data_IF_484981385789
#
_entry.id   IF_484981385789
#
_cell.length_a   1.000
_cell.length_b   1.000
_cell.length_c   1.000
_cell.angle_alpha   90.00
_cell.angle_beta   90.00
_cell.angle_gamma   90.00
#
_symmetry.space_group_name_H-M   'P 1'
#
loop_
_entity.id
_entity.type
_entity.pdbx_description
1 polymer ?
#
# COMPACT_ATOMS: atom_id res chain seq x y z
N UNK A 1 11.07 -11.88 10.05
CA UNK A 1 11.90 -12.40 8.91
C UNK A 1 12.77 -13.40 9.00
N UNK A 2 13.03 -14.82 9.94
CA UNK A 2 13.24 -16.13 10.66
C UNK A 2 11.74 -16.56 9.80
N UNK A 3 11.23 -16.19 10.57
CA UNK A 3 9.52 -16.66 9.38
C UNK A 3 9.32 -16.83 8.14
N UNK A 4 9.60 -15.86 7.46
CA UNK A 4 10.02 -16.01 6.06
C UNK A 4 10.64 -16.42 5.75
N UNK A 5 11.87 -16.77 6.16
CA UNK A 5 13.11 -17.37 5.67
C UNK A 5 12.45 -19.54 5.48
N UNK A 6 11.99 -19.19 6.94
CA UNK A 6 11.58 -20.81 7.68
C UNK A 6 10.30 -20.75 6.42
N UNK A 7 9.46 -19.99 6.01
CA UNK A 7 8.06 -20.62 5.52
C UNK A 7 8.29 -20.71 3.66
N UNK A 8 9.24 -19.67 3.48
CA UNK A 8 9.20 -18.97 1.93
C UNK A 8 10.48 -20.33 1.25
N UNK A 9 11.13 -20.09 2.46
CA UNK A 9 12.98 -20.96 1.61
C UNK A 9 13.19 -21.93 2.59
N UNK A 10 11.98 -22.73 3.12
CA UNK A 10 12.68 -24.23 3.70
C UNK A 10 14.26 -24.53 2.88
N UNK A 11 13.26 -25.02 1.80
CA UNK A 11 14.81 -25.93 1.02
C UNK A 11 16.06 -25.04 0.84
N UNK A 12 16.16 -24.04 1.10
CA UNK A 12 17.59 -23.23 0.75
C UNK A 12 18.08 -23.32 2.42
N UNK A 13 19.57 -23.53 2.14
CA UNK A 13 20.48 -23.71 3.66
C UNK A 13 20.48 -21.86 3.93
N UNK A 14 20.68 -21.77 5.35
CA UNK A 14 20.31 -19.86 6.34
C UNK A 14 21.63 -19.26 5.29
N UNK A 15 22.73 -19.94 5.45
CA UNK A 15 24.26 -19.38 4.93
C UNK A 15 24.09 -18.70 3.33
N UNK A 16 22.80 -19.01 2.36
CA UNK A 16 22.67 -18.70 1.46
C UNK A 16 21.34 -17.33 1.44
N UNK A 17 20.95 -16.69 2.47
CA UNK A 17 20.10 -16.23 2.62
C UNK A 17 20.86 -15.19 3.42
N UNK A 18 21.24 -13.74 2.69
CA UNK A 18 21.68 -12.31 2.82
C UNK A 18 20.78 -11.95 2.99
N UNK A 19 21.12 -11.10 4.87
CA UNK A 19 19.75 -10.30 4.88
C UNK A 19 20.43 -9.17 5.27
N UNK A 20 19.96 -7.99 4.92
CA UNK A 20 20.70 -6.36 5.48
C UNK A 20 19.22 -5.64 5.83
N UNK A 21 19.43 -5.15 6.79
CA UNK A 21 19.04 -4.15 7.34
C UNK A 21 19.52 -2.57 7.40
N UNK A 22 18.85 -1.79 7.03
CA UNK A 22 19.60 -0.31 6.57
C UNK A 22 18.57 0.21 7.88
N UNK A 23 19.42 1.46 8.39
CA UNK A 23 18.55 2.21 9.41
C UNK A 23 17.70 2.86 9.03
N UNK A 24 16.53 3.84 9.45
CA UNK A 24 15.28 4.61 9.12
C UNK A 24 15.78 6.12 8.48
N UNK A 25 15.49 6.33 7.57
CA UNK A 25 16.39 7.82 7.04
C UNK A 25 15.96 9.06 8.03
N UNK A 26 15.31 8.60 9.42
CA UNK A 26 14.91 9.79 10.08
C UNK A 26 15.79 10.06 11.37
N UNK A 27 15.89 11.40 11.99
CA UNK A 27 16.79 11.22 13.31
C UNK A 27 15.77 10.65 14.14
N UNK A 28 16.78 9.85 15.31
CA UNK A 28 15.96 9.22 16.52
C UNK A 28 15.05 10.27 17.37
N UNK A 29 15.28 11.75 17.11
CA UNK A 29 14.78 12.93 17.88
C UNK A 29 13.37 13.20 17.18
N UNK A 30 13.15 12.46 16.48
CA UNK A 30 11.75 13.05 15.34
C UNK A 30 10.91 11.74 16.17
N UNK A 31 10.76 10.80 16.72
CA UNK A 31 10.34 10.00 16.72
C UNK A 31 10.10 9.58 18.44
N UNK A 32 9.08 9.95 18.58
CA UNK A 32 8.89 9.27 20.31
C UNK A 32 7.62 8.10 20.12
N UNK A 33 8.18 6.76 20.12
CA UNK A 33 7.61 5.94 20.33
C UNK A 33 7.21 5.48 21.98
N UNK A 34 6.34 4.86 22.63
CA UNK A 34 5.66 5.17 24.20
C UNK A 34 4.71 3.78 24.36
N UNK A 35 4.99 2.89 25.34
CA UNK A 35 4.30 2.00 25.50
C UNK A 35 3.50 2.90 26.40
N UNK A 36 1.95 2.51 26.50
CA UNK A 36 1.35 3.45 27.76
C UNK A 36 0.34 2.27 28.36
N UNK A 37 1.21 2.00 29.18
CA UNK A 37 1.04 0.76 29.96
C UNK A 37 -0.42 1.28 31.01
N UNK A 38 -0.34 2.50 31.54
CA UNK A 38 -1.76 3.11 32.41
C UNK A 38 -2.62 4.20 31.42
N UNK A 39 -3.61 4.47 31.99
CA UNK A 39 -4.74 6.09 31.53
C UNK A 39 -4.27 6.95 32.37
N UNK A 40 -5.10 8.14 31.80
CA UNK A 40 -5.04 9.38 32.87
C UNK A 40 -5.96 9.38 34.07
N UNK A 41 -6.65 8.25 34.70
CA UNK A 41 -7.42 7.94 35.68
C UNK A 41 -6.37 6.59 36.47
N UNK A 42 -5.63 6.21 35.83
CA UNK A 42 -4.58 5.38 36.49
C UNK A 42 -5.14 3.89 36.41
N UNK A 43 -6.01 3.57 35.46
CA UNK A 43 -6.18 2.23 34.92
C UNK A 43 -5.56 1.63 34.16
N UNK A 44 -4.79 0.24 34.50
CA UNK A 44 -4.28 -0.75 33.07
C UNK A 44 -4.56 -0.98 32.75
N UNK A 45 -4.27 -0.25 31.46
CA UNK A 45 -4.92 -1.12 29.91
C UNK A 45 -4.48 -2.40 29.40
N UNK A 46 -4.81 -3.26 29.72
CA UNK A 46 -5.57 -4.51 29.38
C UNK A 46 -6.27 -5.06 28.19
N UNK A 47 -6.36 -4.66 26.92
CA UNK A 47 -7.09 -5.07 26.05
C UNK A 47 -7.19 -6.99 25.42
N UNK A 48 -7.12 -7.67 26.43
CA UNK A 48 -6.93 -8.73 26.14
C UNK A 48 -8.84 -9.11 25.92
N UNK A 49 -9.19 -9.89 24.96
CA UNK A 49 -10.67 -10.20 25.41
C UNK A 49 -11.66 -10.63 26.66
N UNK A 50 -10.60 -11.22 27.45
CA UNK A 50 -11.97 -10.72 28.56
C UNK A 50 -12.22 -9.32 29.40
N UNK A 51 -10.91 -8.40 29.12
CA UNK A 51 -10.90 -7.68 29.56
C UNK A 51 -11.24 -5.82 29.15
N UNK A 52 -11.60 -6.38 27.64
CA UNK A 52 -11.32 -5.10 27.11
C UNK A 52 -12.37 -4.31 26.77
N UNK A 53 -13.84 -5.02 27.25
CA UNK A 53 -14.69 -4.65 27.59
C UNK A 53 -15.69 -4.37 28.69
N UNK A 54 -14.55 -3.74 29.69
CA UNK A 54 -14.49 -3.40 31.21
C UNK A 54 -14.84 -1.67 31.04
N UNK A 55 -15.66 -1.14 31.13
CA UNK A 55 -16.20 0.23 30.73
C UNK A 55 -15.38 1.20 31.63
N UNK A 56 -14.70 0.52 32.81
CA UNK A 56 -14.10 1.66 33.56
C UNK A 56 -12.76 2.31 32.45
N UNK A 57 -12.47 1.13 32.03
CA UNK A 57 -10.72 0.97 31.57
C UNK A 57 -11.27 1.87 29.67
N UNK A 58 -12.58 1.58 29.40
CA UNK A 58 -12.78 2.09 28.05
C UNK A 58 -13.07 3.73 28.27
N UNK A 59 -13.38 4.25 29.20
CA UNK A 59 -14.02 5.26 30.05
C UNK A 59 -12.54 6.31 30.23
N UNK A 60 -11.44 5.43 31.02
CA UNK A 60 -10.35 6.17 31.03
C UNK A 60 -9.38 6.41 29.63
N UNK A 61 -9.69 5.28 28.68
CA UNK A 61 -9.11 5.13 27.59
C UNK A 61 -9.60 6.33 26.93
N UNK A 62 -10.80 6.85 26.28
CA UNK A 62 -11.27 8.32 26.10
C UNK A 62 -11.05 9.29 26.22
N UNK A 63 -10.65 9.54 28.16
CA UNK A 63 -10.39 10.32 28.97
C UNK A 63 -8.45 10.69 28.65
N UNK A 64 -7.94 9.63 28.60
CA UNK A 64 -6.49 9.97 27.89
C UNK A 64 -6.44 10.19 26.59
N UNK A 65 -7.34 9.82 25.52
CA UNK A 65 -7.42 10.27 24.12
C UNK A 65 -7.82 11.78 23.98
N UNK A 66 -8.55 12.11 24.81
CA UNK A 66 -8.93 13.38 25.20
C UNK A 66 -7.72 14.69 25.57
N UNK A 67 -6.91 13.81 26.58
CA UNK A 67 -5.41 14.70 27.08
C UNK A 67 -4.80 14.90 25.85
N UNK A 68 -4.19 13.95 25.38
CA UNK A 68 -3.43 13.97 23.66
C UNK A 68 -3.76 14.27 22.50
N UNK A 69 -5.41 14.60 22.85
CA UNK A 69 -5.65 15.18 21.43
C UNK A 69 -5.72 16.94 22.04
N UNK A 70 -5.12 17.25 23.36
CA UNK A 70 -4.43 18.60 23.23
C UNK A 70 -3.44 19.28 23.28
N UNK A 71 -2.82 18.68 22.43
CA UNK A 71 -1.02 18.40 22.46
C UNK A 71 -0.59 17.89 21.65
N UNK A 72 -1.09 16.79 21.02
CA UNK A 72 -0.10 16.20 19.95
C UNK A 72 -1.18 17.75 18.80
N UNK A 73 -0.44 17.86 17.77
CA UNK A 73 -0.90 19.23 16.49
C UNK A 73 -1.37 17.91 15.64
N UNK A 74 -2.39 18.82 14.88
CA UNK A 74 -2.56 18.64 13.67
C UNK A 74 -3.35 17.35 13.91
N UNK A 75 -3.21 16.25 12.88
CA UNK A 75 -3.67 15.07 12.85
C UNK A 75 -3.10 13.89 13.80
N UNK A 76 -4.29 13.28 14.45
CA UNK A 76 -3.97 12.15 15.21
C UNK A 76 -4.70 10.97 14.91
N UNK A 77 -4.03 9.69 14.66
CA UNK A 77 -4.89 8.36 14.12
C UNK A 77 -4.77 7.05 15.23
N UNK A 78 -5.85 7.02 15.43
CA UNK A 78 -6.79 5.71 16.75
C UNK A 78 -6.43 4.57 15.89
N UNK A 79 -5.69 3.54 15.92
CA UNK A 79 -6.04 2.16 15.58
C UNK A 79 -6.71 1.04 16.36
N UNK A 80 -7.98 0.82 16.12
CA UNK A 80 -8.28 -0.29 16.89
C UNK A 80 -8.63 -1.88 16.49
N UNK A 81 -8.45 -2.60 17.73
CA UNK A 81 -8.43 -4.28 17.06
C UNK A 81 -9.66 -4.73 16.09
N UNK A 82 -11.06 -4.47 16.12
CA UNK A 82 -11.81 -4.43 15.35
C UNK A 82 -12.77 -3.13 15.23
N UNK A 83 -14.26 -3.43 14.13
CA UNK A 83 -15.09 -2.57 13.54
C UNK A 83 -16.06 -3.04 15.15
N UNK A 84 -16.20 -3.62 15.59
CA UNK A 84 -17.11 -4.31 17.05
C UNK A 84 -16.47 -3.56 18.02
N UNK A 85 -15.66 -3.53 17.86
CA UNK A 85 -14.53 -2.90 19.40
C UNK A 85 -14.45 -2.00 19.23
N UNK A 86 -14.40 -1.04 18.08
CA UNK A 86 -14.50 0.64 18.30
C UNK A 86 -16.00 1.09 18.21
N UNK A 87 -16.95 0.34 17.72
CA UNK A 87 -18.10 0.64 17.75
C UNK A 87 -18.94 0.49 19.17
N UNK A 88 -18.04 -0.46 20.23
CA UNK A 88 -18.54 -0.31 21.31
C UNK A 88 -18.11 0.58 22.19
N UNK A 89 -16.74 1.09 21.93
CA UNK A 89 -15.95 1.99 22.50
C UNK A 89 -16.79 3.50 22.17
N UNK A 90 -17.32 3.50 21.14
CA UNK A 90 -18.24 4.63 20.61
C UNK A 90 -19.22 4.65 21.49
N UNK A 91 -19.79 3.83 21.14
CA UNK A 91 -21.06 3.85 22.38
C UNK A 91 -20.73 4.16 23.75
N UNK A 92 -19.78 3.69 24.57
CA UNK A 92 -19.66 4.19 25.42
C UNK A 92 -19.15 5.90 25.85
N UNK A 93 -18.24 6.14 24.44
CA UNK A 93 -17.66 7.52 24.28
C UNK A 93 -18.85 8.37 23.99
N UNK A 94 -20.04 8.02 23.88
CA UNK A 94 -21.13 8.67 23.26
C UNK A 94 -22.08 8.96 24.48
N UNK A 95 -22.19 8.11 25.62
CA UNK A 95 -22.82 8.31 26.55
C UNK A 95 -22.75 9.76 27.28
N UNK A 96 -23.90 10.25 27.99
CA UNK A 96 -24.21 11.72 28.32
C UNK A 96 -23.60 11.27 29.84
N UNK A 97 -22.60 11.76 30.34
CA UNK A 97 -22.16 11.85 31.64
C UNK A 97 -23.37 12.90 32.31
N UNK A 98 -24.11 11.89 33.62
CA UNK A 98 -24.80 12.62 34.54
C UNK A 98 -24.91 13.99 35.34
N UNK A 99 -23.59 14.12 35.90
CA UNK A 99 -22.60 14.97 35.99
C UNK A 99 -22.50 16.01 35.79
N UNK A 100 -21.71 15.69 34.57
CA UNK A 100 -21.41 17.26 33.76
C UNK A 100 -22.28 17.37 32.46
N UNK A 101 -23.28 16.81 32.25
CA UNK A 101 -24.12 16.39 30.89
C UNK A 101 -22.96 16.15 29.84
N UNK A 102 -22.40 16.58 29.21
CA UNK A 102 -21.02 15.92 28.66
C UNK A 102 -20.92 14.66 28.71
N UNK A 103 -20.59 14.38 27.24
CA UNK A 103 -19.88 13.00 26.96
C UNK A 103 -18.38 12.75 26.82
N UNK A 104 -17.58 12.10 26.45
CA UNK A 104 -16.33 11.65 26.54
C UNK A 104 -15.80 12.16 25.29
N UNK A 105 -16.81 11.88 23.69
CA UNK A 105 -16.87 12.38 22.39
C UNK A 105 -17.02 13.80 22.38
N UNK A 106 -17.79 14.63 23.34
CA UNK A 106 -17.57 16.13 23.39
C UNK A 106 -16.14 16.38 23.91
N UNK A 107 -15.83 15.84 24.98
CA UNK A 107 -14.36 16.15 25.86
C UNK A 107 -13.59 16.08 24.67
N UNK A 108 -13.40 15.46 23.34
CA UNK A 108 -12.22 15.45 22.37
C UNK A 108 -12.35 16.01 21.39
N UNK A 109 -14.05 16.56 20.78
CA UNK A 109 -14.49 17.47 19.69
C UNK A 109 -14.38 18.94 20.07
N UNK A 110 -13.31 19.08 21.87
CA UNK A 110 -13.18 20.28 21.94
C UNK A 110 -11.69 20.59 21.43
N UNK A 111 -11.22 19.60 21.17
CA UNK A 111 -9.79 19.68 20.44
C UNK A 111 -9.37 19.01 19.46
N UNK A 112 -10.14 17.97 18.56
CA UNK A 112 -10.01 17.86 17.56
C UNK A 112 -11.68 17.42 17.41
N UNK A 113 -11.36 17.79 15.21
CA UNK A 113 -12.66 17.36 14.41
C UNK A 113 -12.75 15.71 14.72
N UNK A 114 -13.26 14.73 15.19
CA UNK A 114 -13.66 13.52 14.97
C UNK A 114 -14.28 12.94 13.46
N UNK A 115 -13.44 12.04 13.50
CA UNK A 115 -13.79 11.29 12.23
C UNK A 115 -13.88 9.85 12.35
N UNK A 116 -14.91 8.76 12.03
CA UNK A 116 -14.22 7.10 12.65
C UNK A 116 -14.54 6.42 11.05
N UNK A 117 -13.43 5.47 10.90
CA UNK A 117 -14.32 4.79 10.00
C UNK A 117 -15.36 3.30 10.16
N UNK A 118 -16.12 3.07 9.15
CA UNK A 118 -17.57 2.05 9.55
C UNK A 118 -17.35 0.91 8.57
N UNK A 119 -17.60 -0.24 9.01
CA UNK A 119 -17.55 -1.45 8.12
C UNK A 119 -18.67 -1.42 7.08
N UNK A 120 -19.72 -0.59 7.22
CA UNK A 120 -20.63 0.21 6.08
C UNK A 120 -20.41 0.01 4.76
N UNK A 121 -20.97 -0.76 3.47
CA UNK A 121 -20.60 0.20 2.39
C UNK A 121 -21.11 1.52 1.95
N UNK A 122 -21.70 1.81 2.51
CA UNK A 122 -22.41 3.44 2.53
C UNK A 122 -21.25 4.36 2.53
N UNK A 123 -20.11 4.18 3.73
CA UNK A 123 -19.09 5.24 3.72
C UNK A 123 -18.06 5.41 2.74
N UNK A 124 -17.95 6.24 1.92
CA UNK A 124 -17.38 6.61 1.16
C UNK A 124 -15.86 7.17 1.51
N UNK A 125 -14.72 6.22 1.55
CA UNK A 125 -13.35 6.23 2.47
C UNK A 125 -12.73 7.58 1.83
N UNK A 126 -13.06 7.84 0.86
CA UNK A 126 -12.54 8.97 -0.10
C UNK A 126 -12.93 10.47 0.66
N UNK A 127 -14.59 10.30 0.75
CA UNK A 127 -14.89 11.36 1.40
C UNK A 127 -14.40 11.54 2.85
N UNK A 128 -14.26 10.36 3.76
CA UNK A 128 -14.06 10.45 5.25
C UNK A 128 -12.56 11.16 5.03
N UNK A 129 -11.42 10.79 3.91
CA UNK A 129 -10.23 11.22 4.33
C UNK A 129 -10.08 12.60 3.54
N UNK A 130 -10.98 12.61 2.80
CA UNK A 130 -11.23 14.42 2.45
C UNK A 130 -11.70 15.53 3.75
N UNK A 131 -12.69 14.71 4.49
CA UNK A 131 -13.17 15.12 5.33
C UNK A 131 -11.81 15.48 6.76
N UNK A 132 -11.04 14.46 6.83
CA UNK A 132 -10.03 14.45 8.01
C UNK A 132 -8.83 15.19 7.00
N UNK A 133 -8.41 15.53 6.20
CA UNK A 133 -7.67 16.05 5.71
C UNK A 133 -7.89 18.01 5.86
N UNK A 134 -9.76 18.33 5.51
CA UNK A 134 -9.82 19.41 5.03
C UNK A 134 -10.04 20.25 6.56
N UNK A 135 -10.40 19.37 7.35
CA UNK A 135 -10.50 19.74 9.45
C UNK A 135 -8.78 20.27 9.70
N UNK A 136 -7.78 19.23 9.27
CA UNK A 136 -6.43 20.08 9.43
C UNK A 136 -6.05 20.66 8.74
N UNK A 137 -6.04 20.61 7.58
CA UNK A 137 -5.31 21.91 6.84
C UNK A 137 -6.02 23.47 6.84
N UNK A 138 -7.60 22.95 7.53
CA UNK A 138 -8.06 24.67 8.27
C UNK A 138 -7.37 24.62 9.12
N UNK A 139 -6.74 23.58 10.35
CA UNK A 139 -6.63 24.21 11.63
C UNK A 139 -7.98 24.44 12.77
N UNK A 140 -8.92 23.58 12.07
CA UNK A 140 -10.33 23.68 12.89
C UNK A 140 -9.91 23.14 14.46
N UNK A 141 -9.94 23.48 15.30
CA UNK A 141 -9.76 22.69 16.81
C UNK A 141 -8.59 22.54 17.05
N UNK A 142 -7.54 22.88 16.43
CA UNK A 142 -5.92 22.07 16.54
C UNK A 142 -5.98 20.80 15.64
N UNK A 143 -6.62 20.39 14.53
CA UNK A 143 -6.69 19.27 14.09
C UNK A 143 -7.99 18.15 13.96
N UNK A 144 -7.35 17.06 13.54
CA UNK A 144 -8.42 15.63 13.37
C UNK A 144 -8.07 14.56 13.95
N UNK A 145 -9.14 14.19 14.39
CA UNK A 145 -8.95 12.77 15.20
C UNK A 145 -8.99 11.43 13.94
N UNK A 146 -9.15 10.30 13.97
CA UNK A 146 -9.54 9.94 13.24
C UNK A 146 -9.10 8.33 13.76
N UNK A 147 -10.35 7.59 14.18
CA UNK A 147 -11.11 6.41 14.60
C UNK A 147 -10.66 5.36 13.31
N UNK A 148 -10.11 4.32 13.55
CA UNK A 148 -9.19 3.34 12.07
C UNK A 148 -9.20 1.93 13.14
N UNK A 149 -9.56 1.15 11.95
CA UNK A 149 -9.20 -0.28 12.30
C UNK A 149 -7.81 -0.82 11.64
N UNK A 150 -7.62 -2.09 12.58
CA UNK A 150 -6.11 -2.28 12.32
C UNK A 150 -6.35 -3.19 11.18
N UNK A 151 -5.73 -3.27 10.18
CA UNK A 151 -6.33 -3.92 8.91
C UNK A 151 -7.48 -4.27 8.46
N UNK A 152 -7.97 -2.95 8.96
CA UNK A 152 -9.32 -2.17 7.92
C UNK A 152 -8.92 -1.52 6.49
N UNK A 153 -10.07 -0.83 5.98
CA UNK A 153 -9.61 -0.17 4.67
C UNK A 153 -8.60 0.54 4.88
N UNK A 154 -8.54 1.74 5.81
CA UNK A 154 -8.17 3.17 5.60
C UNK A 154 -6.82 2.54 6.18
N UNK A 155 -6.12 1.10 6.91
CA UNK A 155 -4.98 1.08 7.05
C UNK A 155 -4.10 0.52 6.33
N UNK A 156 -4.44 0.18 5.11
CA UNK A 156 -3.58 -0.72 4.48
C UNK A 156 -3.51 0.62 2.91
N UNK A 157 -4.54 1.16 2.57
CA UNK A 157 -4.74 2.28 1.73
C UNK A 157 -3.98 3.77 1.50
N UNK A 158 -3.65 4.10 2.98
CA UNK A 158 -3.50 5.54 3.10
C UNK A 158 -2.39 6.16 3.63
N UNK A 159 -2.01 6.56 3.22
CA UNK A 159 -0.20 7.94 3.87
C UNK A 159 -0.81 8.57 4.95
N UNK A 160 -0.44 9.20 5.96
CA UNK A 160 -0.15 9.81 7.18
C UNK A 160 0.63 10.53 7.08
N UNK A 161 0.91 11.03 5.65
CA UNK A 161 2.50 12.04 6.11
C UNK A 161 2.37 13.31 6.74
N UNK A 162 3.56 14.43 7.15
CA UNK A 162 3.14 15.53 7.76
C UNK A 162 1.75 15.40 8.65
N UNK A 163 1.19 16.89 8.62
CA UNK A 163 -0.15 17.05 9.35
C UNK A 163 -0.85 16.00 9.44
N UNK A 164 -0.94 14.65 8.71
CA UNK A 164 -2.17 14.43 8.76
C UNK A 164 -1.93 12.82 9.61
N UNK A 165 -0.31 12.75 10.10
CA UNK A 165 -0.70 11.53 11.27
C UNK A 165 0.94 12.31 12.33
N UNK A 166 0.62 13.27 12.98
CA UNK A 166 1.75 14.19 14.29
C UNK A 166 1.54 13.28 15.17
N UNK A 167 -0.03 12.22 15.49
CA UNK A 167 0.18 11.15 16.42
C UNK A 167 -0.83 9.56 15.97
N UNK A 168 0.22 9.01 15.95
CA UNK A 168 -0.76 7.44 15.84
C UNK A 168 -0.50 6.67 17.52
N UNK A 169 -1.35 6.06 17.43
CA UNK A 169 -2.23 5.62 18.64
C UNK A 169 -2.66 4.17 18.50
N UNK A 170 -2.19 2.87 18.94
CA UNK A 170 -2.62 1.76 18.63
C UNK A 170 -3.30 1.37 19.94
N UNK A 171 -4.83 1.13 19.81
CA UNK A 171 -5.15 0.25 21.26
C UNK A 171 -5.63 -1.00 20.95
N UNK A 172 -4.49 -2.02 22.15
CA UNK A 172 -4.18 -3.56 22.27
C UNK A 172 -3.49 -4.24 21.30
N UNK A 173 -3.85 -5.47 20.87
CA UNK A 173 -2.79 -6.21 20.43
C UNK A 173 -4.19 -6.93 19.15
N UNK A 174 -4.02 -6.62 18.00
CA UNK A 174 -5.16 -7.11 16.65
C UNK A 174 -4.98 -8.89 16.56
N UNK A 175 -4.37 -9.12 17.59
CA UNK A 175 -4.71 -11.10 17.64
C UNK A 175 -5.60 -11.53 17.00
N UNK A 176 -5.62 -12.25 15.67
CA UNK A 176 -6.35 -13.25 15.10
C UNK A 176 -7.55 -14.38 16.54
N UNK A 177 -8.20 -14.22 15.94
CA UNK A 177 -9.35 -15.59 16.33
C UNK A 177 -8.29 -17.18 16.25
N UNK A 178 -7.85 -17.15 17.64
CA UNK A 178 -7.07 -18.43 17.93
C UNK A 178 -7.86 -19.84 18.01
N UNK A 179 -9.28 -19.58 17.85
CA UNK A 179 -10.29 -20.56 17.88
C UNK A 179 -11.11 -20.50 16.37
N UNK A 180 -10.47 -19.81 15.17
CA UNK A 180 -10.69 -20.11 13.95
C UNK A 180 -10.21 -21.17 13.32
N UNK A 181 -10.93 -21.94 12.93
CA UNK A 181 -9.95 -23.68 12.19
C UNK A 181 -8.98 -22.84 11.60
N UNK A 182 -8.91 -22.03 10.82
CA UNK A 182 -7.86 -21.76 9.82
C UNK A 182 -6.31 -21.56 10.79
N UNK A 183 -6.90 -20.41 12.13
CA UNK A 183 -5.66 -20.26 12.86
C UNK A 183 -4.97 -21.56 13.63
N UNK A 184 -6.20 -22.50 13.80
CA UNK A 184 -5.79 -23.36 14.50
C UNK A 184 -4.98 -24.15 13.79
N UNK A 185 -5.16 -24.73 12.12
CA UNK A 185 -5.20 -25.25 11.50
C UNK A 185 -3.36 -24.84 10.65
N UNK A 186 -3.20 -23.46 10.93
CA UNK A 186 -1.95 -22.82 10.62
C UNK A 186 -0.63 -22.79 11.94
N UNK A 187 -1.08 -22.87 13.21
CA UNK A 187 -0.57 -22.65 14.35
C UNK A 187 -0.12 -24.77 14.11
N UNK A 188 -1.41 -25.15 14.09
CA UNK A 188 -0.96 -26.92 14.21
C UNK A 188 0.21 -26.96 12.91
N UNK A 189 0.19 -26.65 11.86
CA UNK A 189 1.21 -26.48 10.49
C UNK A 189 2.89 -26.35 11.11
N UNK A 190 2.81 -24.79 11.51
CA UNK A 190 3.85 -24.84 12.40
C UNK A 190 4.44 -25.62 13.21
N UNK A 191 3.58 -26.17 14.20
CA UNK A 191 3.77 -26.80 15.60
C UNK A 191 4.84 -28.25 15.07
N UNK A 192 4.08 -28.82 13.83
CA UNK A 192 4.03 -29.82 13.18
C UNK A 192 6.02 -29.64 12.59
N UNK A 193 5.63 -28.56 11.95
CA UNK A 193 7.04 -28.34 11.23
C UNK A 193 8.21 -28.32 12.30
N UNK A 194 8.02 -27.44 12.89
CA UNK A 194 8.90 -26.97 14.55
C UNK A 194 9.37 -28.46 14.79
N UNK A 195 8.45 -28.82 15.14
CA UNK A 195 8.31 -30.82 16.03
C UNK A 195 9.34 -31.73 14.84
N UNK A 196 9.03 -31.49 13.47
CA UNK A 196 10.13 -32.44 12.37
C UNK A 196 11.40 -32.26 12.19
N UNK A 197 11.85 -30.55 11.87
CA UNK A 197 13.22 -29.96 11.73
C UNK A 197 14.02 -30.47 12.86
N UNK A 198 13.46 -30.28 13.84
CA UNK A 198 14.52 -30.49 15.15
C UNK A 198 15.26 -32.06 15.08
N UNK A 199 14.46 -33.45 14.46
CA UNK A 199 14.82 -34.50 14.26
C UNK A 199 15.56 -34.51 13.44
N UNK A 200 15.71 -33.73 12.25
CA UNK A 200 16.98 -33.78 11.44
C UNK A 200 18.40 -33.06 11.83
N UNK A 201 17.86 -32.14 12.37
CA UNK A 201 19.30 -31.40 13.56
C UNK A 201 19.76 -32.57 14.27
N UNK A 202 19.13 -33.23 14.78
CA UNK A 202 19.59 -34.32 16.00
C UNK A 202 20.60 -35.40 15.22
N UNK A 203 20.85 -35.59 13.73
CA UNK A 203 20.88 -36.90 13.17
C UNK A 203 21.96 -36.27 12.33
N UNK A 204 22.22 -35.08 12.32
CA UNK A 204 23.58 -33.79 12.05
C UNK A 204 24.37 -33.63 12.92
N UNK A 205 24.90 -34.12 14.17
CA UNK A 205 25.67 -33.84 14.77
C UNK A 205 26.32 -34.93 15.53
N UNK A 206 27.82 -35.15 15.08
CA UNK A 206 28.69 -35.79 15.28
C UNK A 206 28.95 -36.24 16.66
N UNK A 207 29.69 -37.56 16.23
CA UNK A 207 29.32 -38.93 17.09
C UNK A 207 29.80 -38.66 18.43
N UNK A 208 30.80 -37.87 19.28
CA UNK A 208 31.88 -37.45 19.84
C UNK A 208 31.11 -36.92 21.53
N UNK A 209 29.92 -36.52 21.73
CA UNK A 209 29.16 -36.00 22.59
C UNK A 209 28.18 -36.74 23.11
N UNK A 210 28.49 -37.98 24.03
CA UNK A 210 27.35 -39.02 24.68
C UNK A 210 25.79 -37.80 24.80
N UNK A 211 25.04 -38.31 23.74
CA UNK A 211 24.00 -37.85 23.52
C UNK A 211 23.00 -37.46 24.38
N UNK A 212 22.88 -36.24 24.65
CA UNK A 212 21.52 -35.80 25.77
C UNK A 212 20.60 -36.27 25.24
N UNK A 213 19.77 -37.13 25.44
CA UNK A 213 18.80 -37.58 25.04
C UNK A 213 17.97 -36.65 24.61
N UNK A 214 17.37 -35.94 23.60
CA UNK A 214 16.40 -34.85 23.42
C UNK A 214 15.13 -35.00 24.36
N UNK A 215 14.71 -35.12 25.51
CA UNK A 215 13.72 -35.48 25.60
C UNK A 215 12.25 -34.89 24.92
N UNK A 216 11.93 -35.57 24.52
CA UNK A 216 9.88 -35.23 23.76
C UNK A 216 9.72 -33.97 24.16
N UNK A 217 9.49 -33.69 25.26
CA UNK A 217 9.04 -32.72 25.93
C UNK A 217 10.34 -31.98 25.32
N UNK A 218 11.31 -31.54 25.47
CA UNK A 218 12.26 -30.26 24.43
C UNK A 218 11.81 -30.17 23.26
N UNK A 219 10.94 -30.79 22.84
CA UNK A 219 10.74 -30.81 21.23
C UNK A 219 9.18 -30.24 21.47
N UNK A 220 8.05 -30.86 21.89
CA UNK A 220 6.64 -30.11 22.31
C UNK A 220 6.69 -28.96 22.52
N UNK A 221 7.73 -28.50 23.14
CA UNK A 221 8.31 -27.10 23.79
C UNK A 221 8.06 -26.39 22.93
N UNK A 222 9.22 -26.43 22.56
CA UNK A 222 9.79 -25.81 21.17
C UNK A 222 8.80 -25.71 19.98
N UNK A 223 8.40 -26.70 19.11
CA UNK A 223 6.77 -26.65 18.64
C UNK A 223 6.19 -25.22 19.10
N UNK A 224 5.46 -25.64 20.50
CA UNK A 224 4.55 -24.41 20.83
C UNK A 224 4.95 -22.98 21.37
N UNK A 225 6.18 -23.67 21.18
CA UNK A 225 6.86 -21.82 21.12
C UNK A 225 7.00 -21.46 19.76
N UNK A 226 7.30 -22.02 18.32
CA UNK A 226 7.16 -21.49 17.29
C UNK A 226 5.71 -21.80 17.03
N UNK A 227 4.97 -21.97 17.39
CA UNK A 227 3.16 -22.17 17.08
C UNK A 227 2.84 -20.53 17.80
N UNK A 228 3.15 -20.25 19.15
CA UNK A 228 3.00 -18.82 19.30
C UNK A 228 4.13 -17.79 18.99
N UNK A 229 4.89 -18.13 18.69
CA UNK A 229 5.44 -16.84 17.95
C UNK A 229 5.44 -16.51 16.93
N UNK A 230 4.65 -17.40 16.22
CA UNK A 230 4.00 -17.61 14.29
C UNK A 230 2.43 -17.05 15.01
N UNK A 231 2.11 -16.53 15.80
CA UNK A 231 0.53 -15.91 16.01
C UNK A 231 1.20 -14.44 16.42
N UNK A 232 2.42 -14.65 17.33
CA UNK A 232 2.40 -12.85 17.55
C UNK A 232 3.08 -12.26 16.49
N UNK A 233 4.19 -13.32 15.67
CA UNK A 233 4.47 -12.10 14.53
C UNK A 233 3.09 -11.69 13.72
N UNK A 234 2.47 -12.87 13.45
CA UNK A 234 0.91 -12.32 12.75
C UNK A 234 0.28 -10.85 13.36
N UNK A 235 0.37 -10.89 14.35
CA UNK A 235 -0.11 -9.96 15.29
C UNK A 235 0.65 -8.58 14.89
N UNK A 236 2.16 -8.76 15.39
CA UNK A 236 3.00 -7.15 14.99
C UNK A 236 2.87 -6.71 13.77
N UNK A 237 3.01 -7.89 12.65
CA UNK A 237 2.72 -7.65 11.23
C UNK A 237 1.51 -6.10 10.98
N UNK A 238 0.61 -6.67 11.76
CA UNK A 238 -0.34 -5.65 11.52
C UNK A 238 0.50 -4.42 11.84
N UNK A 239 0.43 -4.49 13.36
CA UNK A 239 0.85 -3.30 14.09
C UNK A 239 1.52 -2.47 13.35
N UNK A 240 2.83 -3.10 12.81
CA UNK A 240 3.93 -2.76 12.16
C UNK A 240 3.88 -2.04 10.50
N UNK A 241 2.61 -2.23 10.81
CA UNK A 241 1.93 -2.01 9.02
C UNK A 241 1.18 -0.39 9.91
N UNK A 242 0.28 -0.51 10.88
CA UNK A 242 -0.28 0.61 10.75
C UNK A 242 0.70 1.74 11.11
N UNK A 243 2.01 1.58 12.11
CA UNK A 243 2.39 2.19 12.84
C UNK A 243 4.15 2.80 11.76
N UNK A 244 4.13 2.46 10.96
CA UNK A 244 4.86 2.60 9.64
C UNK A 244 4.28 3.85 8.47
N UNK A 245 3.28 3.88 9.03
CA UNK A 245 2.86 4.70 7.63
C UNK A 245 2.59 6.41 8.52
N UNK A 246 3.50 6.67 9.77
CA UNK A 246 3.05 8.03 9.79
C UNK A 246 4.37 8.95 9.20
N UNK A 247 5.39 8.34 9.01
CA UNK A 247 6.16 9.07 8.24
C UNK A 247 7.42 8.69 7.52
N UNK A 248 7.72 9.70 6.28
CA UNK A 248 7.62 9.38 5.24
C UNK A 248 9.41 9.94 4.52
N UNK A 249 9.59 10.81 5.09
CA UNK A 249 11.26 11.22 4.56
C UNK A 249 11.30 11.61 5.45
N UNK A 250 13.09 12.23 5.12
CA UNK A 250 14.33 12.35 5.90
C UNK A 250 13.64 13.78 7.54
N UNK A 251 12.92 14.50 6.93
CA UNK A 251 12.84 15.71 7.48
C UNK A 251 11.10 15.34 8.76
N UNK A 252 10.39 14.28 8.44
CA UNK A 252 9.11 14.29 9.03
C UNK A 252 9.08 14.02 10.50
N UNK A 253 8.50 14.00 11.36
CA UNK A 253 8.54 13.47 12.71
C UNK A 253 7.27 13.21 13.53
N UNK A 254 6.99 12.26 14.64
CA UNK A 254 5.61 11.45 14.77
C UNK A 254 5.96 10.95 16.23
N UNK A 255 4.89 11.07 16.99
CA UNK A 255 4.49 10.60 18.25
C UNK A 255 3.51 8.92 18.10
N UNK A 256 4.32 8.08 18.30
CA UNK A 256 3.61 6.31 18.32
C UNK A 256 3.27 6.28 19.11
N UNK A 257 2.08 5.98 20.02
CA UNK A 257 1.48 5.74 21.58
C UNK A 257 1.33 4.47 21.29
N UNK A 258 1.55 3.04 22.06
CA UNK A 258 0.77 1.81 22.10
C UNK A 258 0.25 1.60 23.47
N UNK A 259 -0.99 1.58 23.54
CA UNK A 259 -2.08 1.42 24.56
C UNK A 259 -2.46 0.27 24.82
N UNK A 260 -1.44 -0.85 25.31
CA UNK A 260 -1.92 -1.73 25.94
C UNK A 260 -0.32 -2.72 26.97
N UNK A 261 -0.46 -2.98 28.61
CA UNK A 261 0.38 -3.41 29.15
C UNK A 261 1.38 -4.21 28.36
N UNK A 262 0.89 -4.79 27.28
CA UNK A 262 1.64 -6.05 26.56
C UNK A 262 2.92 -5.34 25.95
N UNK A 263 2.56 -4.45 25.23
CA UNK A 263 3.80 -3.48 24.74
C UNK A 263 5.17 -3.19 25.48
N UNK A 264 5.08 -3.48 27.19
CA UNK A 264 5.80 -3.06 27.84
C UNK A 264 6.77 -4.69 27.95
N UNK A 265 6.27 -5.62 27.59
CA UNK A 265 7.15 -6.97 27.79
C UNK A 265 8.23 -6.46 26.54
N UNK A 266 9.19 -7.29 26.91
CA UNK A 266 10.51 -7.51 25.91
C UNK A 266 10.10 -8.38 24.94
N UNK A 267 9.43 -9.33 24.93
CA UNK A 267 8.93 -9.97 24.32
C UNK A 267 7.78 -9.78 22.57
N UNK A 268 7.30 -8.39 23.15
CA UNK A 268 6.37 -7.66 22.38
C UNK A 268 7.08 -6.61 21.50
N UNK A 269 8.03 -5.43 22.31
CA UNK A 269 9.25 -4.63 21.56
C UNK A 269 10.49 -5.29 20.69
N UNK A 270 10.51 -6.67 21.14
CA UNK A 270 11.41 -7.53 20.44
C UNK A 270 10.74 -7.52 18.87
N UNK A 271 9.49 -7.85 18.61
CA UNK A 271 9.11 -7.60 17.53
C UNK A 271 8.40 -6.25 17.12
N UNK A 272 8.39 -5.15 17.39
CA UNK A 272 8.92 -4.09 16.60
C UNK A 272 10.20 -3.57 15.66
N UNK A 273 9.77 -3.03 14.79
CA UNK A 273 11.04 -2.14 13.91
C UNK A 273 12.32 -1.93 14.77
N UNK A 274 13.15 -2.01 14.04
CA UNK A 274 14.34 -1.93 14.96
C UNK A 274 14.68 -0.12 15.44
N UNK A 275 14.13 0.78 14.03
CA UNK A 275 14.32 2.44 14.22
C UNK A 275 12.98 2.73 15.59
N UNK A 276 11.73 2.37 15.36
CA UNK A 276 10.82 2.36 16.37
C UNK A 276 11.46 2.14 17.70
N UNK A 277 12.24 0.91 17.90
CA UNK A 277 12.72 0.21 19.08
C UNK A 277 13.81 0.94 20.46
N UNK A 278 14.48 1.72 19.26
CA UNK A 278 15.54 3.18 19.22
C UNK A 278 15.24 4.04 19.88
N UNK A 279 13.87 4.82 19.47
CA UNK A 279 13.26 5.72 20.34
C UNK A 279 11.55 5.29 21.27
N UNK A 280 12.42 4.20 21.67
CA UNK A 280 11.17 3.93 22.99
C UNK A 280 10.71 4.26 24.09
N UNK A 281 10.30 5.51 24.80
CA UNK A 281 10.61 6.18 26.04
C UNK A 281 10.19 5.11 26.81
N UNK A 282 10.84 4.43 27.36
CA UNK A 282 10.17 3.53 28.71
C UNK A 282 9.70 4.90 29.81
N UNK A 283 8.43 5.06 29.96
CA UNK A 283 7.70 6.09 31.34
C UNK A 283 7.62 5.35 32.57
N UNK A 284 8.67 5.75 33.18
CA UNK A 284 8.34 5.54 34.54
C UNK A 284 7.41 6.29 35.34
N UNK A 285 6.82 7.36 35.07
CA UNK A 285 5.71 8.04 35.36
C UNK A 285 4.35 7.83 34.66
N UNK A 286 3.40 7.71 35.56
CA UNK A 286 2.06 7.60 35.34
C UNK A 286 1.96 9.17 34.91
N UNK A 287 1.00 9.22 34.02
CA UNK A 287 0.37 10.54 33.16
C UNK A 287 -0.52 11.19 34.37
N UNK A 288 0.31 11.67 35.32
CA UNK A 288 -0.13 12.44 36.17
C UNK A 288 -0.67 13.62 35.69
N UNK A 289 -1.88 14.21 35.97
CA UNK A 289 -2.50 15.90 35.56
C UNK A 289 -1.13 17.33 35.60
N UNK A 290 -0.33 16.83 36.90
CA UNK A 290 1.11 17.32 36.88
C UNK A 290 2.12 17.58 36.18
N UNK A 291 1.92 16.68 35.40
CA UNK A 291 3.19 16.55 34.50
C UNK A 291 2.95 16.75 32.72
N UNK A 292 1.87 17.67 32.84
CA UNK A 292 1.34 18.42 31.06
C UNK A 292 2.80 19.07 30.84
N UNK A 293 3.50 19.91 31.64
CA UNK A 293 4.68 20.22 30.79
C UNK A 293 5.84 19.34 30.34
N UNK A 294 6.36 18.68 31.22
CA UNK A 294 7.11 17.65 30.91
C UNK A 294 7.14 16.91 29.58
N UNK A 295 5.82 16.52 28.98
CA UNK A 295 6.09 15.70 27.78
C UNK A 295 5.02 16.68 26.37
N UNK A 296 4.87 18.04 26.72
CA UNK A 296 4.84 18.64 25.53
C UNK A 296 5.71 19.63 25.46
N UNK A 297 7.00 19.84 26.48
CA UNK A 297 8.08 20.45 26.02
C UNK A 297 9.05 19.15 25.45
N UNK A 298 8.99 18.03 25.55
CA UNK A 298 9.38 16.81 24.50
C UNK A 298 9.21 16.66 23.14
N UNK A 299 8.00 17.21 22.87
CA UNK A 299 7.44 16.84 21.52
C UNK A 299 7.76 18.34 20.47
N UNK A 300 7.79 19.39 21.20
CA UNK A 300 8.42 20.88 20.59
C UNK A 300 9.56 20.70 19.65
N UNK A 301 9.10 20.71 18.35
CA UNK A 301 10.55 20.89 17.71
C UNK A 301 11.83 21.50 17.55
N UNK A 302 12.53 20.86 18.55
CA UNK A 302 14.00 22.01 18.79
C UNK A 302 14.07 22.93 17.50
N UNK A 303 13.90 23.99 17.51
CA UNK A 303 14.40 25.22 16.23
C UNK A 303 15.74 25.30 16.15
N UNK A 304 16.48 24.04 15.33
CA UNK A 304 17.48 25.05 14.94
C UNK A 304 18.11 25.81 14.48
N UNK A 305 18.16 27.14 15.15
CA UNK A 305 19.28 28.02 14.60
C UNK A 305 19.99 27.76 12.99
N UNK A 306 19.40 27.48 11.86
CA UNK A 306 20.06 27.71 10.41
C UNK A 306 19.54 28.93 9.93
N UNK A 307 20.73 29.76 9.67
CA UNK A 307 20.80 31.07 9.47
C UNK A 307 19.79 31.34 8.28
N UNK A 308 19.17 32.21 7.94
CA UNK A 308 18.26 32.60 7.06
C UNK A 308 18.97 33.56 5.97
N UNK A 309 19.79 32.87 5.10
CA UNK A 309 20.24 33.98 3.72
C UNK A 309 19.12 33.72 3.54
N UNK A 310 18.19 35.11 2.71
CA UNK A 310 17.62 34.97 1.68
C UNK A 310 17.96 35.28 0.38
N UNK A 311 17.97 34.39 -0.71
CA UNK A 311 17.46 35.06 -1.84
C UNK A 311 16.14 35.14 -2.70
N UNK A 312 15.66 36.25 -2.94
CA UNK A 312 14.54 36.61 -4.57
C UNK A 312 14.24 35.60 -4.84
N UNK A 313 12.52 36.12 -4.92
CA UNK A 313 11.45 35.99 -5.84
C UNK A 313 11.73 34.97 -6.83
N UNK A 314 10.99 33.86 -6.87
CA UNK A 314 10.20 33.06 -8.08
C UNK A 314 9.09 33.53 -8.09
N UNK A 315 8.93 33.90 -9.00
CA UNK A 315 7.51 33.94 -9.31
C UNK A 315 6.24 32.76 -9.51
N UNK A 316 4.83 33.00 -9.10
CA UNK A 316 3.96 31.72 -8.83
C UNK A 316 4.13 31.11 -9.73
N UNK A 317 4.24 30.33 -10.19
CA UNK A 317 3.86 28.68 -11.30
C UNK A 317 2.90 28.37 -10.58
N UNK A 318 1.78 28.25 -11.23
CA UNK A 318 0.72 27.94 -11.01
C UNK A 318 0.49 25.84 -10.80
N UNK A 319 0.75 25.41 -9.61
CA UNK A 319 0.69 24.46 -8.62
C UNK A 319 0.19 22.97 -9.85
N UNK A 320 -0.88 23.32 -10.29
CA UNK A 320 -1.42 22.24 -11.95
C UNK A 320 -0.51 21.72 -12.73
N UNK A 321 1.09 22.10 -12.71
CA UNK A 321 1.92 21.65 -13.74
C UNK A 321 2.81 20.65 -13.26
N UNK A 322 2.78 20.38 -11.94
CA UNK A 322 4.19 19.66 -11.28
C UNK A 322 3.67 18.48 -10.55
N UNK A 323 2.09 18.19 -11.04
CA UNK A 323 1.17 17.07 -10.72
C UNK A 323 1.25 15.88 -11.61
N UNK A 324 2.34 14.69 -11.56
CA UNK A 324 2.14 13.33 -11.72
C UNK A 324 0.88 13.06 -12.51
N UNK A 325 -0.34 13.01 -12.00
CA UNK A 325 -1.72 13.46 -12.60
C UNK A 325 -1.82 13.70 -14.71
N UNK A 326 -1.20 14.48 -14.59
CA UNK A 326 -1.28 15.25 -16.04
C UNK A 326 -1.18 13.40 -17.35
N UNK A 327 -0.44 13.63 -16.90
CA UNK A 327 0.24 11.88 -17.81
C UNK A 327 -1.04 10.63 -17.71
N UNK A 328 -1.98 10.85 -17.00
CA UNK A 328 -2.92 10.07 -16.61
C UNK A 328 -4.15 10.12 -17.72
N UNK A 329 -4.16 9.09 -18.73
CA UNK A 329 -5.31 9.03 -19.77
C UNK A 329 -6.72 9.37 -19.39
N UNK A 330 -6.77 8.67 -18.29
CA UNK A 330 -8.02 8.34 -17.80
C UNK A 330 -8.90 9.93 -17.04
N UNK A 331 -8.30 11.28 -17.05
CA UNK A 331 -8.75 12.34 -16.65
C UNK A 331 -10.15 12.55 -17.04
N UNK A 332 -10.40 12.17 -18.01
CA UNK A 332 -12.00 12.17 -18.71
C UNK A 332 -13.16 11.92 -18.39
N UNK A 333 -12.50 10.61 -17.23
CA UNK A 333 -13.52 9.61 -16.85
C UNK A 333 -13.77 10.18 -15.17
N UNK A 334 -13.15 10.59 -14.68
CA UNK A 334 -13.16 11.16 -13.25
C UNK A 334 -14.52 12.38 -13.09
N UNK A 335 -15.68 11.61 -12.39
CA UNK A 335 -16.72 12.01 -12.19
C UNK A 335 -17.72 11.51 -13.05
N UNK A 336 -17.60 10.16 -13.59
CA UNK A 336 -18.47 9.59 -14.13
C UNK A 336 -18.56 8.05 -13.21
N UNK A 337 -19.71 7.83 -12.53
CA UNK A 337 -20.29 6.67 -11.63
C UNK A 337 -19.28 5.67 -12.58
N UNK A 338 -19.46 5.39 -13.37
CA UNK A 338 -19.32 4.13 -14.51
C UNK A 338 -17.65 3.89 -15.54
N UNK A 339 -17.20 5.52 -15.36
CA UNK A 339 -15.88 5.77 -15.64
C UNK A 339 -15.90 5.67 -17.13
N UNK A 340 -17.24 5.59 -18.14
CA UNK A 340 -17.59 5.31 -19.04
C UNK A 340 -17.95 4.20 -19.74
N UNK A 341 -18.12 3.09 -18.77
CA UNK A 341 -18.55 1.85 -18.99
C UNK A 341 -20.61 1.67 -18.66
N UNK A 342 -21.37 2.88 -19.49
CA UNK A 342 -22.79 2.43 -19.06
C UNK A 342 -23.24 2.26 -17.57
N UNK A 343 -24.85 1.89 -17.63
CA UNK A 343 -25.40 1.89 -16.48
C UNK A 343 -25.19 0.28 -16.12
N UNK A 344 -25.73 -0.28 -16.95
CA UNK A 344 -25.61 -1.78 -16.60
C UNK A 344 -24.62 -2.96 -16.56
N UNK A 345 -24.45 -3.42 -15.74
CA UNK A 345 -23.61 -4.39 -16.04
C UNK A 345 -21.43 -3.80 -15.58
N UNK A 346 -21.56 -2.15 -15.85
CA UNK A 346 -20.40 -2.15 -15.53
C UNK A 346 -18.99 -2.13 -15.87
N UNK A 347 -18.24 -3.19 -15.40
CA UNK A 347 -16.57 -3.62 -15.69
C UNK A 347 -17.18 -4.83 -15.62
N UNK A 348 -17.91 -5.19 -15.24
CA UNK A 348 -18.87 -6.82 -15.32
C UNK A 348 -19.80 -7.34 -16.46
N UNK A 349 -19.76 -6.41 -17.24
CA UNK A 349 -20.37 -7.14 -18.78
C UNK A 349 -20.05 -7.07 -19.35
N UNK A 350 -18.35 -7.20 -19.94
CA UNK A 350 -17.83 -7.74 -20.83
C UNK A 350 -17.51 -9.41 -20.40
N UNK A 351 -17.78 -10.33 -21.31
CA UNK A 351 -17.27 -11.67 -21.75
C UNK A 351 -16.41 -12.09 -21.07
N UNK A 352 -16.15 -12.11 -19.99
CA UNK A 352 -14.96 -11.95 -19.51
C UNK A 352 -13.61 -13.00 -19.74
N UNK A 353 -13.18 -11.85 -19.45
CA UNK A 353 -10.96 -11.94 -19.67
C UNK A 353 -10.99 -12.11 -21.60
N UNK A 354 -10.22 -10.87 -21.77
CA UNK A 354 -9.91 -10.86 -23.18
C UNK A 354 -8.38 -11.30 -22.76
N UNK A 355 -8.34 -12.48 -23.36
CA UNK A 355 -6.67 -13.19 -23.37
C UNK A 355 -6.59 -14.39 -22.28
N UNK A 356 -5.46 -13.58 -21.83
CA UNK A 356 -4.88 -14.67 -20.94
C UNK A 356 -5.26 -14.85 -19.36
N UNK A 357 -6.64 -13.98 -18.90
CA UNK A 357 -6.80 -14.07 -17.62
C UNK A 357 -7.53 -15.40 -16.89
N UNK A 358 -6.97 -14.94 -15.67
CA UNK A 358 -7.15 -16.61 -14.67
C UNK A 358 -5.74 -17.57 -14.91
N UNK A 359 -4.89 -16.60 -15.95
CA UNK A 359 -3.25 -17.50 -15.91
C UNK A 359 -2.84 -17.85 -14.81
N UNK A 360 -2.75 -17.09 -13.72
CA UNK A 360 -1.86 -17.31 -12.51
C UNK A 360 -2.80 -18.16 -11.40
N UNK A 361 -4.08 -18.40 -12.10
CA UNK A 361 -5.12 -19.03 -10.57
C UNK A 361 -5.60 -20.19 -11.36
N UNK A 362 -7.08 -20.72 -12.07
CA UNK A 362 -7.43 -21.62 -12.75
C UNK A 362 -7.32 -22.43 -13.81
N UNK A 363 -6.00 -21.40 -14.56
CA UNK A 363 -5.27 -22.05 -15.70
C UNK A 363 -3.96 -22.21 -15.64
N UNK A 364 -3.06 -21.72 -14.11
CA UNK A 364 -1.94 -22.16 -13.92
C UNK A 364 -1.18 -23.76 -14.28
N UNK A 365 -2.38 -24.51 -13.88
CA UNK A 365 -1.83 -25.56 -14.04
C UNK A 365 -1.41 -26.38 -15.55
N UNK A 366 -2.43 -25.15 -16.42
CA UNK A 366 -1.88 -25.61 -17.75
C UNK A 366 -0.86 -24.42 -18.45
N UNK A 367 -0.82 -23.52 -17.88
CA UNK A 367 -0.07 -22.58 -18.51
C UNK A 367 1.87 -23.16 -18.16
N UNK A 368 2.13 -23.43 -16.84
CA UNK A 368 2.89 -24.34 -16.37
C UNK A 368 3.04 -25.50 -16.90
N UNK A 369 2.21 -26.20 -17.65
CA UNK A 369 2.74 -27.49 -17.99
C UNK A 369 2.60 -27.14 -20.16
N UNK A 370 2.02 -25.77 -20.42
CA UNK A 370 2.45 -26.10 -21.93
C UNK A 370 2.99 -25.14 -22.39
N UNK A 371 2.81 -24.18 -20.92
CA UNK A 371 4.08 -22.60 -21.38
C UNK A 371 4.84 -22.58 -20.24
N UNK A 372 5.83 -23.53 -19.73
CA UNK A 372 6.66 -23.06 -18.78
C UNK A 372 7.52 -21.90 -18.74
N UNK A 373 7.93 -20.97 -17.44
CA UNK A 373 7.91 -19.76 -17.75
C UNK A 373 7.10 -18.77 -18.02
N UNK A 374 6.31 -18.90 -18.11
CA UNK A 374 5.40 -17.75 -19.11
C UNK A 374 4.58 -16.67 -17.60
N UNK A 375 4.90 -17.24 -16.49
CA UNK A 375 4.68 -16.30 -14.79
C UNK A 375 6.32 -16.39 -14.47
N UNK A 376 7.28 -15.26 -14.33
CA UNK A 376 8.18 -15.58 -13.72
C UNK A 376 8.49 -13.84 -13.89
N UNK A 377 9.80 -13.42 -12.87
CA UNK A 377 10.61 -12.33 -13.66
C UNK A 377 11.25 -12.62 -14.84
N UNK A 378 10.98 -12.52 -16.06
CA UNK A 378 11.91 -12.75 -17.12
C UNK A 378 12.53 -11.43 -17.12
N UNK A 379 13.91 -11.27 -17.03
CA UNK A 379 14.54 -9.90 -16.86
C UNK A 379 14.17 -8.80 -17.81
N UNK A 380 14.94 -8.04 -17.44
CA UNK A 380 14.47 -6.34 -18.42
C UNK A 380 14.66 -6.87 -19.99
N UNK A 381 13.63 -6.82 -20.75
CA UNK A 381 13.90 -7.05 -22.07
C UNK A 381 15.11 -6.22 -22.66
N UNK A 382 15.40 -5.00 -22.72
CA UNK A 382 15.88 -3.57 -23.01
C UNK A 382 16.80 -3.11 -22.09
N UNK A 383 18.18 -3.59 -21.81
CA UNK A 383 19.17 -2.44 -21.07
C UNK A 383 19.18 -1.36 -21.72
N UNK A 384 19.13 -0.12 -21.34
CA UNK A 384 19.09 1.25 -21.65
C UNK A 384 18.24 1.67 -22.63
N UNK A 385 16.48 1.82 -22.63
CA UNK A 385 16.03 1.55 -23.96
C UNK A 385 15.98 3.01 -24.04
N UNK A 386 16.53 2.88 -25.42
CA UNK A 386 16.77 4.34 -26.42
C UNK A 386 15.51 4.52 -27.08
N UNK A 387 14.78 5.77 -26.75
CA UNK A 387 13.41 6.02 -27.48
C UNK A 387 13.41 5.95 -28.95
N UNK A 388 14.64 6.31 -29.49
CA UNK A 388 14.38 6.17 -30.86
C UNK A 388 14.41 4.77 -31.63
N UNK A 389 15.01 4.10 -30.80
CA UNK A 389 14.81 2.49 -31.64
C UNK A 389 13.22 1.58 -31.65
N UNK A 390 12.07 2.62 -30.90
CA UNK A 390 10.88 2.54 -30.78
C UNK A 390 10.09 3.18 -31.42
N UNK A 391 10.63 4.13 -32.37
CA UNK A 391 10.10 5.33 -32.85
C UNK A 391 9.15 4.06 -34.25
N UNK A 392 7.97 4.32 -34.25
CA UNK A 392 7.30 3.58 -35.10
C UNK A 392 6.07 3.84 -35.07
N UNK A 393 5.77 5.61 -35.60
CA UNK A 393 3.86 6.24 -35.63
C UNK A 393 3.36 5.10 -36.62
N UNK A 394 2.34 5.35 -36.53
CA UNK A 394 1.52 3.91 -37.02
C UNK A 394 0.35 4.66 -38.18
N UNK A 395 0.03 4.57 -39.58
CA UNK A 395 -0.79 4.66 -40.05
C UNK A 395 -1.33 3.59 -40.19
N UNK A 396 -3.19 3.05 -40.59
CA UNK A 396 -3.81 2.29 -41.18
C UNK A 396 -4.09 2.37 -42.62
N UNK A 397 -4.51 1.35 -43.20
CA UNK A 397 -4.94 1.53 -44.71
C UNK A 397 -5.58 2.19 -44.73
N UNK A 398 -7.34 3.20 -43.99
CA UNK A 398 -7.79 3.64 -44.88
C UNK A 398 -7.34 4.92 -45.04
N UNK A 399 -6.15 5.30 -44.23
CA UNK A 399 -5.75 6.48 -44.16
C UNK A 399 -4.88 6.61 -45.37
N UNK A 400 -4.00 5.59 -46.03
CA UNK A 400 -2.58 6.12 -47.56
C UNK A 400 -3.44 6.54 -48.33
N UNK A 401 -4.31 6.87 -48.97
CA UNK A 401 -5.05 7.46 -49.65
C UNK A 401 -5.51 9.19 -49.53
N UNK A 402 -5.15 9.09 -48.48
CA UNK A 402 -5.95 11.03 -47.94
C UNK A 402 -3.93 11.60 -47.65
N UNK A 403 -3.30 10.78 -48.05
CA UNK A 403 -1.95 11.35 -48.41
C UNK A 403 -1.41 11.73 -49.60
N UNK A 404 -1.66 11.22 -50.60
CA UNK A 404 -1.76 11.12 -51.89
C UNK A 404 -2.62 12.77 -52.44
N UNK A 405 -1.53 13.79 -52.51
CA UNK A 405 -2.45 15.28 -53.37
C UNK A 405 -3.37 14.63 -54.46
N UNK A 406 -4.54 15.58 -54.13
CA UNK A 406 -5.73 15.13 -54.42
C UNK A 406 -5.89 14.95 -56.24
N UNK A 407 -4.99 15.91 -56.69
CA UNK A 407 -4.55 16.31 -58.26
C UNK A 407 -4.06 14.53 -58.54
N UNK A 408 -2.95 13.70 -58.21
CA UNK A 408 -2.83 12.60 -58.33
C UNK A 408 -3.39 11.77 -57.82
N UNK A 409 -4.31 11.76 -56.98
CA UNK A 409 -5.30 11.14 -56.51
C UNK A 409 -6.44 10.35 -57.68
N UNK A 410 -7.01 11.71 -57.69
CA UNK A 410 -7.87 12.01 -59.00
C UNK A 410 -7.86 11.02 -60.43
N UNK A 411 -6.79 11.88 -60.47
CA UNK A 411 -5.76 11.12 -62.21
C UNK A 411 -5.51 9.82 -62.29
N UNK A 412 -5.15 9.17 -60.96
CA UNK A 412 -5.78 7.63 -60.88
C UNK A 412 -6.61 6.76 -60.68
N UNK A 413 -7.85 7.42 -60.05
CA UNK A 413 -9.24 7.05 -60.16
C UNK A 413 -9.60 6.75 -61.38
N UNK A 414 -9.62 7.93 -62.00
CA UNK A 414 -9.91 8.43 -63.18
C UNK A 414 -9.29 7.28 -64.68
N UNK A 415 -8.43 6.89 -63.67
CA UNK A 415 -7.64 5.78 -64.68
C UNK A 415 -6.85 6.01 -65.51
N UNK A 416 -6.24 7.66 -65.88
CA UNK A 416 -4.96 8.22 -67.00
C UNK A 416 -4.57 7.88 -66.60
N UNK A 417 -3.71 6.76 -65.62
CA UNK A 417 -2.42 6.59 -65.79
C UNK A 417 -2.52 4.88 -65.38
N UNK A 418 -3.03 3.76 -66.27
CA UNK A 418 -2.85 2.39 -66.36
C UNK A 418 -2.05 1.53 -65.82
N UNK A 419 -0.68 2.32 -66.20
CA UNK A 419 0.65 1.23 -66.52
C UNK A 419 1.46 1.93 -65.69
N UNK A 420 0.90 2.57 -63.87
CA UNK A 420 2.02 3.40 -63.13
C UNK A 420 1.32 2.99 -61.95
N UNK A 421 1.82 2.89 -60.88
CA UNK A 421 1.34 2.90 -59.85
C UNK A 421 2.12 4.14 -59.01
N UNK A 422 0.95 4.93 -57.71
CA UNK A 422 1.31 6.13 -57.25
C UNK A 422 2.52 5.53 -55.67
N UNK A 423 3.67 5.97 -55.38
CA UNK A 423 4.87 5.82 -54.68
C UNK A 423 4.83 6.57 -53.37
N UNK A 424 4.32 6.18 -52.49
CA UNK A 424 3.63 6.95 -51.31
C UNK A 424 5.02 6.24 -50.40
N UNK A 425 6.04 7.41 -49.76
CA UNK A 425 6.63 7.21 -49.17
C UNK A 425 6.40 8.06 -47.96
N UNK A 426 6.26 7.07 -46.67
CA UNK A 426 5.66 7.29 -45.25
C UNK A 426 6.67 7.57 -44.59
N UNK A 427 7.95 7.72 -44.62
CA UNK A 427 9.05 8.45 -43.90
C UNK A 427 8.96 9.27 -43.78
N UNK A 428 8.89 10.34 -44.25
CA UNK A 428 9.01 11.87 -44.41
C UNK A 428 7.77 12.71 -43.98
N UNK A 429 6.87 11.70 -44.04
CA UNK A 429 5.12 12.03 -43.49
C UNK A 429 5.51 11.78 -41.81
N UNK A 430 6.17 11.07 -41.47
CA UNK A 430 6.62 10.82 -40.19
C UNK A 430 5.91 9.40 -39.76
N UNK A 431 5.63 8.49 -40.59
CA UNK A 431 4.96 7.47 -40.08
C UNK A 431 5.71 6.36 -40.66
N UNK A 432 6.26 5.05 -39.62
CA UNK A 432 7.33 4.03 -39.66
C UNK A 432 6.37 2.77 -40.19
N UNK A 433 5.41 2.69 -39.15
CA UNK A 433 4.44 1.20 -39.56
C UNK A 433 3.21 1.39 -40.05
N UNK A 434 2.75 0.52 -41.18
CA UNK A 434 1.22 0.52 -41.44
C UNK A 434 0.81 -0.91 -41.12
N UNK A 435 -0.39 -0.52 -40.92
CA UNK A 435 -1.49 -1.55 -39.81
C UNK A 435 -2.53 -1.81 -41.27
N UNK A 436 -2.80 -2.90 -40.92
CA UNK A 436 -3.60 -3.37 -41.74
C UNK A 436 -5.61 -3.38 -41.58
N UNK A 437 -5.77 -1.90 -40.99
CA UNK A 437 -7.36 -1.22 -40.27
C UNK A 437 -7.80 -0.69 -41.84
N UNK A 438 -8.67 -1.13 -42.31
CA UNK A 438 -9.32 -0.33 -43.08
C UNK A 438 -9.59 -1.14 -44.31
N UNK A 439 -9.80 -0.26 -45.62
CA UNK A 439 -10.01 -0.93 -46.84
C UNK A 439 -9.23 -0.24 -47.85
N UNK A 440 -8.51 -0.58 -48.44
CA UNK A 440 -8.26 -0.09 -49.65
C UNK A 440 -8.95 0.42 -51.05
N UNK A 441 -8.62 0.68 -51.71
CA UNK A 441 -9.59 1.15 -53.16
C UNK A 441 -8.45 0.09 -53.71
N UNK A 442 -9.19 -0.68 -55.10
CA UNK A 442 -8.49 -1.67 -55.97
C UNK A 442 -8.09 -0.69 -56.87
N UNK A 443 -6.94 0.13 -56.42
CA UNK A 443 -6.17 0.46 -57.41
C UNK A 443 -4.61 0.41 -56.87
N UNK A 444 -3.79 0.22 -57.48
CA UNK A 444 -2.35 -0.59 -56.97
C UNK A 444 -1.27 0.64 -56.09
N UNK A 445 -0.85 0.10 -55.60
CA UNK A 445 -0.05 1.53 -54.97
C UNK A 445 1.13 0.79 -54.52
N UNK A 446 2.26 1.54 -54.57
CA UNK A 446 3.46 1.14 -53.76
C UNK A 446 3.55 2.02 -52.58
N UNK A 447 3.93 1.23 -51.41
CA UNK A 447 3.71 1.95 -50.31
C UNK A 447 5.47 1.68 -49.65
N UNK A 448 5.71 2.58 -49.09
CA UNK A 448 7.38 2.16 -48.61
C UNK A 448 7.32 2.89 -46.88
N UNK A 449 8.02 1.64 -45.86
CA UNK A 449 8.08 2.47 -45.01
C UNK A 449 8.51 1.15 -44.31
N UNK A 450 8.85 1.82 -42.95
CA UNK A 450 10.05 0.63 -42.18
C UNK A 450 9.68 -1.08 -41.66
N UNK A 451 8.06 -0.59 -41.47
CA UNK A 451 7.12 -1.63 -41.07
C UNK A 451 5.95 -1.84 -41.62
N UNK A 452 5.53 -3.30 -42.42
CA UNK A 452 4.05 -3.18 -41.98
C UNK A 452 3.57 -4.85 -41.43
N UNK A 453 2.48 -4.52 -40.84
CA UNK A 453 1.36 -5.75 -40.50
C UNK A 453 1.63 -6.77 -41.58
N UNK A 454 1.37 -7.83 -41.14
CA UNK A 454 0.81 -9.26 -42.14
C UNK A 454 0.11 -8.84 -42.94
N UNK A 455 -1.39 -8.48 -41.60
CA UNK A 455 -2.12 -7.94 -42.93
C UNK A 455 -2.37 -6.65 -43.70
N UNK A 456 -1.79 -5.69 -43.25
CA UNK A 456 -1.24 -4.67 -44.08
C UNK A 456 -1.02 -5.43 -45.74
N UNK A 457 0.40 -5.78 -45.75
CA UNK A 457 0.87 -6.51 -46.83
C UNK A 457 0.08 -7.29 -47.83
N UNK A 458 -1.00 -8.04 -47.03
CA UNK A 458 -1.64 -9.37 -47.99
C UNK A 458 -3.14 -8.27 -48.71
N UNK A 459 -3.51 -7.16 -47.80
CA UNK A 459 -3.78 -6.13 -48.54
C UNK A 459 -3.60 -5.44 -49.32
N UNK A 460 -1.93 -5.16 -49.27
CA UNK A 460 -1.56 -3.99 -50.58
C UNK A 460 -1.68 -5.14 -51.85
N UNK A 461 -1.04 -6.54 -51.57
CA UNK A 461 -1.09 -7.52 -52.84
C UNK A 461 -2.09 -7.68 -53.59
N UNK A 462 -3.42 -8.05 -52.58
CA UNK A 462 -4.66 -8.12 -52.91
C UNK A 462 -5.39 -7.15 -53.76
N UNK A 463 -5.21 -5.75 -53.31
CA UNK A 463 -5.22 -4.71 -54.56
C UNK A 463 -4.15 -4.13 -55.71
N UNK A 464 -2.94 -5.08 -56.05
CA UNK A 464 -1.70 -4.99 -57.03
C UNK A 464 -1.42 -4.38 -56.36
N UNK A 465 -1.28 -3.93 -55.20
CA UNK A 465 0.23 -2.77 -54.58
C UNK A 465 1.37 -3.47 -54.37
N UNK A 466 2.09 -2.95 -54.10
CA UNK A 466 3.69 -3.38 -53.37
C UNK A 466 3.89 -2.77 -52.17
N UNK A 467 4.14 -3.56 -50.99
CA UNK A 467 4.72 -3.01 -49.82
C UNK A 467 6.59 -2.94 -49.74
N UNK A 468 7.01 -1.99 -50.12
CA UNK A 468 8.64 -1.97 -49.90
C UNK A 468 9.20 -1.55 -48.52
N UNK A 469 9.75 -2.70 -47.93
CA UNK A 469 10.76 -2.54 -47.00
C UNK A 469 11.76 -0.82 -46.87
N UNK A 470 11.62 -0.12 -46.16
CA UNK A 470 12.49 0.91 -45.74
C UNK A 470 13.76 0.98 -44.56
N UNK A 471 14.66 0.89 -44.95
CA UNK A 471 16.16 0.89 -43.30
C UNK A 471 15.47 2.37 -42.83
#
# INVERSE_FOLDING_TARGET
MEDYAEHLFPYLDTGRLETFSYGHVIPPDNLAAIPVVRGTCNTEFDFTYGKRNDESMIIDLGRTIAALCCVIPDGVVVFFPSYDYLKQVLMIWKKHIPTTGSSIIDSIQRSKAVFHESQDKATDVDELLQGYSSAINTGSRGGALLLSVMGGKLSEGINFSDKLGRGVVVVGLPFPNIRSAVWQAKIQHVESKAYESYLSLSSSLDQDHKGKEISEENRKLKAKSAGREFYENACMRTVNQCIGRAIRHQGDYAAILMMDRRYSSLRIQNKLPSWIRQSLKILTHTLSETSRTSWALSLQPRQSHLNAQHPDSLVESNIVDKMPTRLSKTRKSRGHVSAGYGRIGKHRKHPGGRGMAGGQHHHRTNLDKYHPGYFGKVGMRYFHKTQNKFWKPIINLDKLWSLIPVATRDAYVKNQKPNTAPVLDLLPLGYSKVLGKGRLPEIPVVVRARYFSKEAERKIKEAGGVAELVA
#
